data_IF_846702220984
#
_entry.id   IF_846702220984
#
_cell.length_a   1.000
_cell.length_b   1.000
_cell.length_c   1.000
_cell.angle_alpha   90.00
_cell.angle_beta   90.00
_cell.angle_gamma   90.00
#
_symmetry.space_group_name_H-M   'P 1'
#
loop_
_entity.id
_entity.type
_entity.pdbx_description
1 polymer ?
#
# COMPACT_ATOMS: atom_id res chain seq x y z
N UNK A 1 2.44 15.45 18.03
CA UNK A 1 1.91 15.11 16.28
C UNK A 1 0.74 14.00 16.04
N UNK A 2 0.56 13.98 15.36
CA UNK A 2 -1.00 12.60 15.09
C UNK A 2 0.16 11.64 14.56
N UNK A 3 0.35 10.47 15.24
CA UNK A 3 0.95 9.34 14.18
C UNK A 3 -0.10 9.10 13.01
N UNK A 4 0.74 8.42 11.99
CA UNK A 4 -0.13 7.51 11.15
C UNK A 4 -0.59 6.36 11.55
N UNK A 5 -1.86 6.09 11.71
CA UNK A 5 -2.19 4.66 11.75
C UNK A 5 -2.62 4.18 10.58
N UNK A 6 -2.29 2.77 10.27
CA UNK A 6 -2.79 2.26 9.18
C UNK A 6 -2.64 0.51 9.19
N UNK A 7 -3.83 -0.07 8.43
CA UNK A 7 -4.11 -1.53 8.57
C UNK A 7 -2.69 -2.12 6.78
N UNK A 8 -2.56 -2.81 7.52
CA UNK A 8 -2.12 -4.29 6.11
C UNK A 8 -2.83 -5.40 6.01
N UNK A 9 -2.86 -5.61 4.71
CA UNK A 9 -4.14 -6.69 4.70
C UNK A 9 -3.62 -7.61 3.46
N UNK A 10 -3.90 -8.58 3.65
CA UNK A 10 -4.28 -9.44 2.39
C UNK A 10 -5.35 -10.85 2.22
N UNK A 11 -5.46 -11.93 1.11
CA UNK A 11 -6.80 -12.36 1.50
C UNK A 11 -7.49 -12.81 2.36
N UNK A 12 -7.08 -13.00 3.76
CA UNK A 12 -7.39 -13.35 4.68
C UNK A 12 -8.61 -12.11 4.90
N UNK A 13 -8.68 -11.28 4.96
CA UNK A 13 -9.42 -10.02 5.14
C UNK A 13 -10.56 -10.06 4.18
N UNK A 14 -11.44 -9.27 4.44
CA UNK A 14 -12.77 -9.21 3.07
C UNK A 14 -12.05 -7.97 2.34
N UNK A 15 -12.59 -7.44 0.91
CA UNK A 15 -12.10 -6.61 0.13
C UNK A 15 -12.23 -5.29 0.89
N UNK A 16 -11.25 -4.23 1.13
CA UNK A 16 -11.14 -3.08 0.97
C UNK A 16 -12.56 -2.29 0.38
N UNK A 17 -13.34 -1.47 1.27
CA UNK A 17 -14.11 -0.75 0.98
C UNK A 17 -14.24 0.58 1.53
N UNK A 18 -14.85 1.88 1.21
CA UNK A 18 -15.06 3.10 1.16
C UNK A 18 -15.47 3.23 2.93
N UNK A 19 -15.37 2.07 3.68
CA UNK A 19 -15.51 2.46 5.58
C UNK A 19 -14.02 2.37 5.91
N UNK A 20 -12.68 2.22 5.11
CA UNK A 20 -11.73 2.82 5.98
C UNK A 20 -11.32 3.51 6.06
N UNK A 21 -10.92 4.05 7.09
CA UNK A 21 -10.69 5.57 7.69
C UNK A 21 -9.55 6.13 7.83
N UNK A 22 -8.38 5.12 7.49
CA UNK A 22 -7.37 5.82 7.23
C UNK A 22 -6.32 6.38 5.79
N UNK A 23 -5.20 7.16 6.00
CA UNK A 23 -5.05 7.82 5.14
C UNK A 23 -4.03 6.97 4.28
N UNK A 24 -3.74 5.88 4.43
CA UNK A 24 -2.62 4.83 4.38
C UNK A 24 -3.09 3.50 4.34
N UNK A 25 -3.21 2.95 3.28
CA UNK A 25 -3.65 1.07 3.35
C UNK A 25 -2.17 0.54 2.95
N UNK A 26 -2.16 -0.74 3.17
CA UNK A 26 -0.91 -1.56 2.93
C UNK A 26 -1.91 -2.84 2.51
N UNK A 27 -1.24 -3.82 1.64
CA UNK A 27 -1.91 -4.31 0.73
C UNK A 27 -0.84 -5.25 0.29
N UNK A 28 -0.99 -7.03 0.00
CA UNK A 28 -0.31 -8.06 -0.12
C UNK A 28 -0.69 -8.34 -1.66
N UNK A 29 0.14 -8.41 -2.52
CA UNK A 29 0.05 -8.65 -3.73
C UNK A 29 0.09 -10.41 -4.20
N UNK A 30 1.33 -10.49 -3.86
CA UNK A 30 1.93 -12.11 -3.69
C UNK A 30 2.49 -12.71 -2.92
N UNK A 31 2.44 -14.18 -2.40
CA UNK A 31 3.09 -15.14 -1.91
C UNK A 31 3.70 -15.74 -2.56
N UNK A 32 5.24 -15.19 -2.90
CA UNK A 32 6.02 -15.88 -3.84
C UNK A 32 5.23 -16.13 -5.40
N UNK A 33 4.97 -16.88 -6.09
CA UNK A 33 4.30 -16.74 -6.78
C UNK A 33 3.02 -17.15 -7.52
N UNK A 34 2.51 -16.98 -5.34
CA UNK A 34 0.90 -17.09 -5.15
C UNK A 34 0.59 -15.44 -5.61
N UNK A 35 -0.80 -16.08 -6.00
CA UNK A 35 -1.34 -14.06 -6.46
C UNK A 35 -2.40 -14.14 -5.49
N UNK A 36 -2.21 -12.98 -4.50
CA UNK A 36 -3.75 -12.49 -3.46
C UNK A 36 -4.82 -13.19 -4.23
N UNK A 37 -5.85 -12.92 -3.02
CA UNK A 37 -7.08 -13.25 -3.83
C UNK A 37 -8.05 -11.84 -4.26
N UNK A 38 -7.28 -11.39 -2.83
CA UNK A 38 -7.98 -9.60 -2.80
C UNK A 38 -7.30 -8.72 -4.14
N UNK A 39 -6.12 -9.03 -4.74
CA UNK A 39 -5.12 -8.37 -5.29
C UNK A 39 -6.35 -7.38 -5.74
N UNK A 40 -6.85 -7.44 -7.06
CA UNK A 40 -7.79 -6.91 -7.74
C UNK A 40 -8.59 -6.09 -7.20
N UNK A 41 -9.30 -6.24 -6.17
CA UNK A 41 -10.16 -5.54 -5.20
C UNK A 41 -9.50 -4.03 -4.75
N UNK A 42 -8.52 -4.83 -4.07
CA UNK A 42 -7.93 -4.19 -3.20
C UNK A 42 -6.82 -2.88 -4.00
N UNK A 43 -6.19 -3.03 -4.74
CA UNK A 43 -5.48 -2.62 -5.19
C UNK A 43 -6.13 -1.38 -6.39
N UNK A 44 -7.57 -2.54 -7.22
CA UNK A 44 -8.30 -0.81 -7.96
C UNK A 44 -9.15 -0.11 -6.89
N UNK A 45 -9.49 -0.28 -5.44
CA UNK A 45 -9.60 0.58 -4.80
C UNK A 45 -8.63 2.00 -4.17
N UNK A 46 -7.29 1.28 -3.72
CA UNK A 46 -6.16 2.19 -3.37
C UNK A 46 -5.75 2.91 -4.80
N UNK A 47 -5.69 2.57 -6.05
CA UNK A 47 -5.56 3.38 -7.30
C UNK A 47 -6.59 4.59 -7.16
N UNK A 48 -7.94 4.31 -7.03
CA UNK A 48 -9.17 5.31 -6.96
C UNK A 48 -9.02 6.09 -6.33
N UNK A 49 -8.43 5.67 -4.96
CA UNK A 49 -8.95 6.44 -3.66
C UNK A 49 -7.05 7.55 -3.58
N UNK A 50 -6.22 7.28 -3.87
CA UNK A 50 -5.22 8.11 -3.91
C UNK A 50 -4.67 9.23 -5.17
N UNK A 51 -6.11 8.62 -6.36
CA UNK A 51 -6.20 9.54 -7.31
C UNK A 51 -7.24 10.34 -6.34
N UNK A 52 -8.05 10.27 -5.83
CA UNK A 52 -9.75 11.04 -5.34
C UNK A 52 -8.52 12.21 -4.05
N UNK A 53 -7.79 11.65 -3.34
CA UNK A 53 -6.84 11.98 -2.31
C UNK A 53 -7.59 11.49 -1.20
N UNK A 54 -8.13 10.82 -1.09
CA UNK A 54 -8.81 9.61 0.23
C UNK A 54 -7.17 9.30 1.09
N UNK A 55 -6.67 8.64 0.24
CA UNK A 55 -5.63 8.10 0.61
C UNK A 55 -4.44 9.06 0.12
N UNK A 56 -3.31 9.74 0.99
CA UNK A 56 -2.27 9.86 1.07
C UNK A 56 -1.10 9.64 0.10
N UNK A 57 -0.98 8.13 0.45
CA UNK A 57 -0.33 6.99 -0.65
C UNK A 57 -0.55 5.25 -0.27
N UNK A 58 -0.33 4.39 -0.73
CA UNK A 58 -0.40 3.17 -0.42
C UNK A 58 0.66 2.45 -0.25
N UNK A 59 0.78 1.39 0.07
CA UNK A 59 2.11 0.34 0.21
C UNK A 59 1.54 -0.87 -0.08
N UNK A 60 2.13 -1.74 -1.67
CA UNK A 60 1.93 -2.84 -2.06
C UNK A 60 3.21 -3.89 -1.68
N UNK A 61 2.59 -4.78 -0.37
CA UNK A 61 3.62 -6.08 -0.14
C UNK A 61 3.83 -6.93 -0.90
N UNK A 62 4.60 -7.49 -0.76
CA UNK A 62 5.04 -9.70 -1.22
C UNK A 62 5.88 -9.93 -0.44
N UNK A 63 5.28 -11.19 0.27
CA UNK A 63 5.75 -11.83 0.43
C UNK A 63 7.43 -12.25 0.00
N UNK A 64 8.71 -12.08 0.50
CA UNK A 64 10.05 -12.79 0.32
C UNK A 64 10.20 -14.47 0.20
N UNK A 65 10.63 -14.63 -1.09
CA UNK A 65 10.90 -15.84 -0.95
C UNK A 65 11.94 -16.45 -1.74
N UNK A 66 12.94 -17.84 -2.12
CA UNK A 66 14.00 -17.91 -1.74
C UNK A 66 14.25 -17.94 -3.82
N UNK A 67 12.64 -18.25 -4.21
CA UNK A 67 12.74 -17.87 -5.96
C UNK A 67 11.96 -16.33 -6.07
N UNK A 68 12.97 -15.38 -5.78
CA UNK A 68 12.70 -14.13 -5.74
C UNK A 68 12.73 -13.90 -7.25
N UNK A 69 13.79 -13.93 -8.18
CA UNK A 69 12.79 -13.42 -9.42
C UNK A 69 11.66 -13.82 -9.87
N UNK A 70 10.73 -14.85 -9.85
CA UNK A 70 9.44 -15.36 -10.20
C UNK A 70 8.82 -14.44 -9.19
N UNK A 71 8.94 -14.13 -7.89
CA UNK A 71 8.35 -13.54 -7.42
C UNK A 71 7.82 -12.23 -7.44
N UNK A 72 9.00 -11.15 -7.88
CA UNK A 72 9.23 -10.26 -8.39
C UNK A 72 8.59 -9.94 -9.67
N UNK A 73 8.47 -10.70 -10.52
CA UNK A 73 7.57 -11.21 -11.87
C UNK A 73 6.35 -11.43 -11.84
N UNK A 74 5.91 -11.86 -10.79
CA UNK A 74 4.56 -12.31 -10.48
C UNK A 74 4.40 -10.83 -9.87
N UNK A 75 4.84 -10.01 -9.12
CA UNK A 75 4.54 -8.68 -8.69
C UNK A 75 4.51 -7.60 -9.74
N UNK A 76 5.68 -7.54 -10.55
CA UNK A 76 5.20 -6.78 -11.91
C UNK A 76 4.28 -7.18 -12.86
N UNK A 77 4.08 -8.53 -13.33
CA UNK A 77 2.88 -8.82 -13.82
C UNK A 77 1.22 -8.50 -13.26
N UNK A 78 0.98 -8.27 -11.94
CA UNK A 78 0.17 -7.83 -11.14
C UNK A 78 -0.06 -6.05 -11.19
N UNK A 79 0.97 -5.50 -11.31
CA UNK A 79 1.10 -4.38 -10.81
C UNK A 79 0.67 -3.65 -12.25
N UNK A 80 1.58 -4.08 -13.17
CA UNK A 80 1.99 -3.56 -14.96
C UNK A 80 2.28 -2.27 -14.74
N UNK A 81 1.86 -1.40 -14.04
CA UNK A 81 2.35 0.05 -14.40
C UNK A 81 2.43 0.89 -12.75
N UNK A 82 3.39 0.75 -11.98
CA UNK A 82 3.28 1.16 -10.95
C UNK A 82 3.10 2.94 -11.14
N UNK A 83 2.05 3.22 -9.96
CA UNK A 83 0.87 4.53 -9.35
C UNK A 83 2.61 5.12 -8.64
N UNK A 84 2.42 6.35 -9.41
CA UNK A 84 3.47 7.68 -8.61
C UNK A 84 3.49 7.52 -6.98
N UNK A 85 1.77 6.82 -6.56
CA UNK A 85 2.09 7.71 -5.20
C UNK A 85 1.93 5.71 -4.32
N UNK A 86 2.91 5.05 -4.91
CA UNK A 86 2.81 3.48 -4.34
C UNK A 86 4.30 3.46 -3.88
N UNK A 87 4.09 2.85 -2.49
CA UNK A 87 5.76 2.08 -1.98
C UNK A 87 4.99 0.68 -2.23
N UNK A 88 7.14 -0.15 -2.51
CA UNK A 88 6.47 -1.30 -2.15
C UNK A 88 7.45 -2.13 -0.77
N UNK A 89 6.96 -2.83 0.09
CA UNK A 89 7.21 -3.48 1.12
C UNK A 89 7.88 -5.29 0.76
N UNK A 90 9.16 -5.35 1.36
CA UNK A 90 9.37 -6.12 0.89
C UNK A 90 9.21 -7.24 2.32
N UNK A 91 8.56 -8.45 2.23
CA UNK A 91 8.19 -9.23 3.88
C UNK A 91 9.05 -9.96 3.86
N UNK A 92 10.18 -9.83 4.84
CA UNK A 92 11.32 -10.78 5.17
C UNK A 92 10.81 -11.28 6.28
N UNK A 93 10.44 -12.08 6.52
CA UNK A 93 10.07 -13.30 8.02
C UNK A 93 10.51 -14.62 7.15
N UNK A 94 10.46 -15.54 8.42
CA UNK A 94 11.17 -16.76 8.60
C UNK A 94 9.66 -17.88 8.08
N UNK A 95 8.58 -17.37 7.98
CA UNK A 95 7.59 -18.09 7.40
C UNK A 95 7.38 -19.65 7.96
N UNK A 96 7.23 -19.60 9.55
CA UNK A 96 7.28 -20.68 9.73
C UNK A 96 9.15 -21.88 10.17
N UNK A 97 10.07 -21.12 9.76
CA UNK A 97 11.33 -21.57 9.22
C UNK A 97 11.44 -22.33 7.70
N UNK A 98 10.52 -21.76 6.92
CA UNK A 98 10.56 -22.09 5.28
C UNK A 98 11.41 -21.68 4.77
N UNK A 99 12.12 -20.48 5.53
CA UNK A 99 12.58 -19.33 5.16
C UNK A 99 14.02 -18.81 6.49
N UNK A 100 15.25 -19.98 5.61
CA UNK A 100 15.99 -19.80 6.89
C UNK A 100 17.55 -19.34 6.02
N UNK A 101 18.31 -18.85 7.41
CA UNK A 101 20.00 -18.80 6.99
C UNK A 101 20.05 -17.18 6.27
N UNK A 102 20.95 -16.65 5.71
CA UNK A 102 21.47 -15.20 5.18
C UNK A 102 21.14 -15.40 3.81
N UNK A 103 19.56 -14.41 4.11
CA UNK A 103 19.18 -14.66 2.43
C UNK A 103 19.87 -12.77 1.78
N UNK A 104 20.48 -12.20 2.57
CA UNK A 104 20.69 -10.65 2.38
C UNK A 104 21.00 -10.23 0.74
N UNK A 105 21.16 -11.47 0.07
CA UNK A 105 21.78 -11.23 -1.51
C UNK A 105 20.77 -11.07 -1.97
N UNK A 106 19.89 -12.12 -1.92
CA UNK A 106 18.65 -12.46 -2.86
C UNK A 106 17.50 -11.00 -2.57
N UNK A 107 17.63 -10.83 -1.43
CA UNK A 107 16.64 -9.75 -0.72
C UNK A 107 17.03 -8.50 -1.65
N UNK A 108 18.36 -7.91 -1.17
CA UNK A 108 19.30 -6.79 -1.98
C UNK A 108 18.72 -6.45 -3.70
N UNK A 109 18.99 -7.83 -4.03
CA UNK A 109 18.57 -8.00 -5.50
C UNK A 109 17.14 -7.62 -5.74
N UNK A 110 16.57 -8.36 -4.53
CA UNK A 110 15.00 -8.18 -5.03
C UNK A 110 15.03 -6.67 -4.85
N UNK A 111 15.42 -5.65 -3.64
CA UNK A 111 14.89 -4.23 -3.09
C UNK A 111 15.33 -3.49 -4.90
N UNK A 112 16.88 -4.01 -5.38
CA UNK A 112 17.40 -3.18 -6.95
C UNK A 112 16.36 -3.37 -7.61
N UNK A 113 15.88 -4.60 -8.25
CA UNK A 113 14.68 -4.61 -8.92
C UNK A 113 13.86 -4.19 -9.29
N UNK A 114 13.24 -4.10 -7.47
CA UNK A 114 11.70 -3.55 -7.75
C UNK A 114 11.90 -2.33 -7.70
N UNK A 115 12.76 -1.78 -7.17
CA UNK A 115 13.66 0.14 -7.24
C UNK A 115 13.61 0.40 -8.16
N UNK A 116 14.26 -0.46 -9.33
CA UNK A 116 14.62 -0.15 -10.61
C UNK A 116 13.14 0.05 -11.56
N UNK A 117 11.99 -0.67 -11.53
CA UNK A 117 10.60 -1.19 -11.62
C UNK A 117 9.59 0.05 -10.86
N UNK A 118 9.92 0.74 -9.98
CA UNK A 118 9.16 1.64 -9.23
C UNK A 118 10.05 3.03 -9.60
N UNK A 119 10.35 3.31 -10.04
CA UNK A 119 11.42 4.28 -10.08
C UNK A 119 12.36 4.66 -9.20
N UNK A 120 12.93 4.23 -8.01
CA UNK A 120 13.81 4.60 -7.21
C UNK A 120 13.80 3.41 -6.07
N UNK A 121 15.05 2.46 -5.47
CA UNK A 121 14.83 1.88 -4.04
C UNK A 121 15.01 2.98 -2.89
N UNK A 122 14.29 4.20 -3.25
CA UNK A 122 13.73 5.25 -2.24
C UNK A 122 12.29 4.53 -1.85
N UNK A 123 11.71 3.88 -2.61
CA UNK A 123 10.51 3.74 -2.56
C UNK A 123 10.26 1.85 -2.34
N UNK A 124 11.06 1.33 -1.87
CA UNK A 124 11.37 -0.36 -1.58
C UNK A 124 11.44 -0.01 0.03
N UNK A 125 10.70 -0.57 0.78
CA UNK A 125 11.26 -0.48 2.35
C UNK A 125 11.02 -1.73 2.56
N UNK A 126 11.54 -2.31 3.42
CA UNK A 126 11.40 -3.59 4.24
C UNK A 126 10.18 -3.95 5.34
N UNK A 127 10.38 -5.02 5.80
CA UNK A 127 9.81 -5.44 6.50
C UNK A 127 9.82 -6.98 7.76
N UNK A 128 9.80 -6.56 8.85
CA UNK A 128 9.77 -8.40 9.52
C UNK A 128 9.89 -7.77 11.41
N UNK A 129 10.01 -8.68 11.86
CA UNK A 129 10.61 -8.78 13.27
C UNK A 129 11.98 -8.42 13.28
N UNK A 130 12.58 -8.25 14.56
CA UNK A 130 14.13 -8.17 15.31
C UNK A 130 15.09 -9.20 14.73
N UNK A 131 14.05 -10.44 15.21
CA UNK A 131 15.11 -11.65 14.78
C UNK A 131 14.96 -12.29 13.64
N UNK A 132 13.89 -11.67 12.64
CA UNK A 132 14.10 -12.12 11.22
C UNK A 132 15.20 -11.16 10.62
N UNK A 133 14.84 -9.99 10.79
CA UNK A 133 15.41 -9.16 9.93
C UNK A 133 16.98 -9.41 10.44
N UNK A 134 17.41 -9.72 11.47
CA UNK A 134 19.10 -9.81 11.85
C UNK A 134 19.20 -11.14 11.43
N UNK A 135 18.93 -12.05 11.13
CA UNK A 135 19.03 -13.43 10.57
C UNK A 135 18.71 -13.60 9.25
N UNK A 136 17.75 -13.21 8.59
CA UNK A 136 17.52 -13.21 7.06
C UNK A 136 18.39 -12.27 6.65
N UNK A 137 18.12 -11.26 6.97
CA UNK A 137 19.03 -9.97 6.43
C UNK A 137 19.85 -9.25 6.95
N UNK A 138 21.38 -9.76 7.86
CA UNK A 138 22.18 -9.37 8.21
C UNK A 138 22.69 -8.05 8.00
N UNK A 139 22.51 -8.10 6.02
CA UNK A 139 23.51 -7.13 5.42
C UNK A 139 22.51 -6.40 4.41
N UNK A 140 21.53 -5.02 5.36
CA UNK A 140 20.44 -4.28 4.37
C UNK A 140 21.37 -3.30 3.71
N UNK A 141 21.04 -2.42 2.82
CA UNK A 141 21.32 -1.24 2.38
C UNK A 141 21.10 -0.20 3.87
N UNK A 142 21.93 0.49 3.75
CA UNK A 142 22.28 1.75 4.62
C UNK A 142 20.95 2.02 5.01
N UNK A 143 20.16 2.87 4.40
CA UNK A 143 19.51 3.62 3.85
C UNK A 143 17.69 3.39 3.74
N UNK A 144 18.17 2.06 3.81
CA UNK A 144 16.62 1.43 3.81
C UNK A 144 15.56 1.52 4.86
N UNK A 145 14.60 1.79 4.26
CA UNK A 145 13.62 1.84 5.33
C UNK A 145 12.62 0.70 5.91
N UNK A 146 12.46 0.69 6.82
CA UNK A 146 11.78 -0.56 7.87
C UNK A 146 10.16 -0.12 8.23
N UNK A 147 9.26 -1.07 8.30
CA UNK A 147 8.40 -1.58 9.35
C UNK A 147 8.56 -2.61 10.23
N UNK A 148 8.96 -2.30 11.30
CA UNK A 148 9.50 -3.60 12.04
C UNK A 148 7.79 -4.33 12.65
N UNK A 149 8.00 -5.59 12.90
CA UNK A 149 6.65 -5.95 13.85
C UNK A 149 6.93 -6.39 15.41
N UNK A 150 6.52 -6.13 16.07
CA UNK A 150 6.56 -6.62 17.44
C UNK A 150 5.50 -6.32 18.05
N UNK A 151 4.41 -6.95 18.78
CA UNK A 151 3.68 -7.22 19.45
C UNK A 151 3.64 -6.97 21.26
N UNK A 152 2.86 -5.49 21.69
CA UNK A 152 3.46 -5.41 22.83
C UNK A 152 4.43 -4.83 23.19
N UNK A 153 5.29 -4.41 22.57
CA UNK A 153 6.39 -3.64 21.95
C UNK A 153 6.99 -2.74 21.41
N UNK A 154 7.25 -1.65 21.68
CA UNK A 154 8.05 -0.68 20.07
C UNK A 154 9.40 -0.67 20.49
N UNK A 155 10.23 -1.45 19.92
CA UNK A 155 11.57 -1.85 19.69
C UNK A 155 12.27 -0.42 19.05
N UNK A 156 13.58 0.16 19.43
CA UNK A 156 13.97 0.86 18.09
C UNK A 156 14.79 -0.39 17.33
N UNK A 157 14.89 0.61 15.72
CA UNK A 157 15.69 -0.20 15.01
C UNK A 157 16.11 0.14 14.05
N UNK A 158 17.47 0.39 13.66
CA UNK A 158 18.30 0.96 12.10
C UNK A 158 17.18 1.30 11.32
N UNK A 159 16.97 2.22 10.66
CA UNK A 159 16.07 2.62 9.81
C UNK A 159 14.44 2.14 9.82
N UNK A 160 14.20 2.00 11.11
CA UNK A 160 12.65 2.11 11.71
C UNK A 160 12.27 3.51 10.98
N UNK A 161 10.86 2.95 10.55
CA UNK A 161 9.78 4.19 10.42
C UNK A 161 8.32 3.96 10.29
N UNK A 162 8.25 2.60 10.81
CA UNK A 162 6.88 2.32 11.14
C UNK A 162 6.83 1.21 12.21
N UNK A 163 6.10 0.39 12.98
CA UNK A 163 5.29 -0.34 13.65
C UNK A 163 4.34 -1.54 13.62
N UNK A 164 4.14 -2.50 13.10
CA UNK A 164 3.48 -3.14 13.38
C UNK A 164 2.93 -3.78 14.77
N UNK A 165 2.06 -3.13 15.63
CA UNK A 165 1.83 -3.56 16.92
C UNK A 165 0.91 -4.21 17.04
N UNK A 166 0.17 -4.88 16.16
CA UNK A 166 -0.65 -5.63 16.74
C UNK A 166 -1.28 -6.41 15.40
N UNK A 167 -1.27 -7.44 15.69
CA UNK A 167 -2.10 -8.79 14.62
C UNK A 167 -4.20 -8.40 14.37
N UNK A 168 -4.42 -7.54 15.79
CA UNK A 168 -5.92 -7.53 15.59
C UNK A 168 -6.41 -8.26 17.11
N UNK A 169 -5.46 -9.55 17.44
CA UNK A 169 -5.70 -10.37 18.89
C UNK A 169 -5.49 -9.81 20.00
N UNK A 170 -5.17 -8.72 20.20
CA UNK A 170 -4.59 -7.63 21.34
C UNK A 170 -3.07 -6.57 21.15
N UNK A 171 -2.54 -6.20 22.52
CA UNK A 171 -1.32 -5.45 22.34
C UNK A 171 -1.30 -4.41 21.82
N UNK A 172 -2.41 -3.51 21.38
CA UNK A 172 -3.14 -1.96 20.72
C UNK A 172 -2.21 -1.40 21.69
N UNK A 173 -2.47 -1.63 23.13
CA UNK A 173 -1.65 -0.42 24.00
C UNK A 173 -2.69 1.25 23.89
N UNK A 174 -3.89 0.48 23.75
CA UNK A 174 -5.00 1.78 23.99
C UNK A 174 -5.33 1.92 21.92
N UNK A 175 -4.08 1.66 21.29
CA UNK A 175 -4.13 2.20 19.76
C UNK A 175 -5.50 0.59 19.23
N UNK A 176 -6.12 1.49 18.21
CA UNK A 176 -7.08 0.74 17.65
C UNK A 176 -6.36 -0.70 17.40
N UNK A 177 -7.20 -2.14 17.24
CA UNK A 177 -6.26 -3.48 17.09
C UNK A 177 -7.55 -3.89 15.66
N UNK A 178 -7.73 -3.49 14.92
CA UNK A 178 -8.12 -3.41 13.33
C UNK A 178 -8.86 -2.33 12.73
N UNK A 179 -9.79 -2.17 11.49
CA UNK A 179 -9.81 -1.55 11.31
C UNK A 179 -11.24 -2.05 10.31
N UNK A 180 -12.56 -1.09 10.14
CA UNK A 180 -13.62 -1.67 8.74
C UNK A 180 -12.77 -1.71 7.52
N UNK A 181 -13.19 -2.25 6.58
CA UNK A 181 -14.30 -3.32 6.82
C UNK A 181 -13.57 -4.50 7.43
N UNK A 182 -12.04 -4.59 7.60
CA UNK A 182 -12.13 -5.71 8.00
C UNK A 182 -11.83 -6.58 9.13
N UNK A 183 -12.56 -5.82 10.16
CA UNK A 183 -12.50 -6.06 11.73
C UNK A 183 -11.30 -6.00 12.24
N UNK A 184 -11.02 -7.15 12.90
CA UNK A 184 -9.52 -7.90 13.92
C UNK A 184 -8.51 -7.66 12.51
N UNK A 185 -7.61 -7.17 12.40
CA UNK A 185 -6.27 -7.39 11.42
C UNK A 185 -5.37 -6.49 11.99
N UNK A 186 -4.02 -6.59 10.97
CA UNK A 186 -3.22 -6.15 11.48
C UNK A 186 -2.95 -4.71 11.46
N UNK A 187 -2.77 -4.24 12.37
CA UNK A 187 -2.22 -2.44 12.61
C UNK A 187 -1.33 -1.82 12.57
N UNK A 188 -0.71 -1.02 12.15
CA UNK A 188 0.89 -0.01 12.18
C UNK A 188 0.74 1.24 13.16
N UNK A 189 1.54 2.04 13.22
CA UNK A 189 1.89 2.99 13.45
C UNK A 189 2.91 3.88 13.10
N UNK A 190 3.33 4.79 12.02
CA UNK A 190 4.47 5.58 11.78
C UNK A 190 5.14 6.25 12.77
N UNK A 191 5.00 6.13 13.86
CA UNK A 191 5.47 6.90 15.16
C UNK A 191 5.95 8.15 15.64
N UNK A 192 5.48 9.15 15.13
CA UNK A 192 5.10 10.52 14.92
C UNK A 192 5.36 11.25 13.98
N UNK A 193 5.19 10.23 12.42
CA UNK A 193 5.06 10.93 11.44
C UNK A 193 3.45 11.36 10.40
N UNK A 194 3.46 12.59 10.11
CA UNK A 194 1.85 12.49 9.68
C UNK A 194 2.08 11.18 8.46
N UNK A 195 0.89 11.04 7.75
CA UNK A 195 1.02 10.81 6.27
C UNK A 195 1.48 10.92 5.66
N UNK A 196 1.56 12.47 5.21
CA UNK A 196 2.86 13.02 4.09
C UNK A 196 4.31 12.95 4.34
N UNK A 197 4.43 12.90 6.02
CA UNK A 197 6.09 12.55 5.73
C UNK A 197 6.08 10.91 5.77
N UNK A 198 5.37 9.99 6.70
CA UNK A 198 5.55 9.00 5.92
C UNK A 198 5.48 8.77 4.65
N UNK A 199 4.79 9.02 3.86
CA UNK A 199 5.16 8.57 2.07
C UNK A 199 6.32 9.90 1.85
N UNK A 200 7.35 10.64 2.49
CA UNK A 200 8.33 11.19 1.94
C UNK A 200 9.56 10.12 2.78
N UNK A 201 9.13 9.53 3.49
CA UNK A 201 10.26 8.66 4.33
C UNK A 201 10.29 7.12 3.19
N UNK A 202 8.50 7.15 2.81
CA UNK A 202 8.78 5.89 1.55
C UNK A 202 9.35 6.48 0.25
N UNK A 203 10.13 7.71 -0.05
CA UNK A 203 10.57 8.23 -1.40
C UNK A 203 9.10 8.76 -2.33
N UNK A 204 8.28 8.89 -1.70
CA UNK A 204 7.27 9.82 -2.35
C UNK A 204 7.12 10.74 -2.23
N UNK A 205 7.01 11.66 -3.48
CA UNK A 205 7.27 13.35 -3.59
C UNK A 205 5.83 13.97 -2.54
N UNK A 206 5.95 14.97 -1.65
CA UNK A 206 4.82 15.36 -1.14
C UNK A 206 3.80 15.82 -2.06
N UNK A 207 2.14 15.91 -1.76
CA UNK A 207 1.39 16.71 -2.37
C UNK A 207 0.85 17.94 -1.74
N UNK A 208 0.85 19.54 -2.87
CA UNK A 208 0.23 20.52 -1.49
C UNK A 208 -0.85 20.11 -1.25
N UNK A 209 -0.89 21.17 -0.07
CA UNK A 209 -2.57 21.03 0.60
C UNK A 209 -3.53 21.05 -0.29
N UNK A 210 -3.35 22.20 -0.87
CA UNK A 210 -4.52 22.77 -1.70
C UNK A 210 -4.34 21.85 -3.40
N UNK A 211 -3.30 21.13 -3.44
CA UNK A 211 -3.83 19.97 -4.95
C UNK A 211 -4.73 18.74 -4.18
N UNK A 212 -4.28 18.57 -2.80
CA UNK A 212 -5.08 17.40 -2.21
C UNK A 212 -6.24 17.70 -1.86
N UNK A 213 -6.77 18.97 -1.20
CA UNK A 213 -8.15 19.80 -1.26
C UNK A 213 -9.10 19.75 -2.68
N UNK A 214 -7.65 19.74 -3.99
CA UNK A 214 -8.77 19.67 -5.32
C UNK A 214 -9.10 18.71 -5.39
N UNK A 215 -8.47 17.49 -5.15
CA UNK A 215 -8.38 15.88 -5.85
C UNK A 215 -9.78 16.12 -5.24
N UNK A 216 -10.18 16.15 -3.61
CA UNK A 216 -10.86 15.43 -2.81
C UNK A 216 -12.56 16.23 -3.70
N UNK A 217 -12.35 17.34 -4.26
CA UNK A 217 -12.83 17.88 -4.36
C UNK A 217 -13.69 17.84 -5.80
N UNK A 218 -12.82 17.95 -6.33
CA UNK A 218 -13.00 16.67 -8.09
C UNK A 218 -13.90 15.53 -8.03
N UNK A 219 -13.40 14.45 -6.74
CA UNK A 219 -13.73 13.41 -6.43
C UNK A 219 -15.20 13.42 -5.68
N UNK A 220 -15.60 14.44 -5.31
CA UNK A 220 -16.90 14.91 -4.30
C UNK A 220 -18.03 15.35 -5.95
N UNK A 221 -17.46 15.99 -6.36
CA UNK A 221 -17.68 16.53 -7.74
C UNK A 221 -18.56 15.25 -8.87
N UNK A 222 -17.50 14.22 -9.04
CA UNK A 222 -17.83 13.43 -9.83
C UNK A 222 -18.67 12.22 -9.30
N UNK A 223 -18.98 12.09 -7.97
CA UNK A 223 -19.85 11.06 -7.25
C UNK A 223 -21.00 11.66 -7.16
N UNK A 224 -21.35 13.27 -7.73
CA UNK A 224 -22.87 13.84 -7.53
C UNK A 224 -23.39 12.97 -8.41
N UNK A 225 -24.88 12.92 -8.40
CA UNK A 225 -25.78 12.14 -8.95
C UNK A 225 -26.31 13.49 -10.10
N UNK A 226 -26.11 14.78 -9.87
CA UNK A 226 -26.04 15.57 -10.63
C UNK A 226 -25.34 15.86 -12.04
N UNK A 227 -24.20 14.94 -11.81
CA UNK A 227 -23.19 15.19 -12.86
C UNK A 227 -23.20 14.60 -14.38
N UNK A 228 -24.60 13.65 -14.18
CA UNK A 228 -25.03 13.46 -15.51
C UNK A 228 -25.32 14.59 -16.74
N UNK A 229 -24.54 14.70 -18.01
CA UNK A 229 -24.58 15.30 -19.20
C UNK A 229 -25.91 15.02 -19.24
N UNK A 230 -26.77 16.11 -19.10
CA UNK A 230 -28.07 16.16 -20.24
C UNK A 230 -28.18 16.43 -21.19
N UNK A 231 -27.85 14.83 -21.93
CA UNK A 231 -28.15 14.59 -23.43
C UNK A 231 -29.73 15.16 -23.67
N UNK A 232 -29.57 16.99 -23.92
CA UNK A 232 -30.79 17.35 -24.55
C UNK A 232 -31.00 17.04 -26.17
N UNK A 233 -32.24 16.40 -26.11
CA UNK A 233 -32.40 15.40 -27.32
C UNK A 233 -32.74 16.38 -28.60
N UNK A 234 -31.72 16.41 -29.71
CA UNK A 234 -31.76 17.01 -30.88
C UNK A 234 -32.84 16.06 -31.20
N UNK A 235 -34.31 16.63 -30.99
CA UNK A 235 -35.22 16.13 -32.10
C UNK A 235 -34.84 16.37 -33.47
N UNK A 236 -34.56 15.82 -34.54
CA UNK A 236 -34.56 16.49 -36.02
C UNK A 236 -35.53 15.97 -35.97
N UNK A 237 -36.42 16.75 -36.13
CA UNK A 237 -37.89 17.04 -37.42
C UNK A 237 -37.57 17.62 -38.77
N UNK A 238 -37.60 15.88 -39.31
CA UNK A 238 -37.30 16.11 -41.08
C UNK A 238 -38.53 16.83 -41.75
N UNK A 239 -38.89 17.88 -42.11
CA UNK A 239 -39.76 18.53 -43.07
C UNK A 239 -39.27 18.38 -44.20
N UNK A 240 -40.01 17.44 -45.20
CA UNK A 240 -39.54 17.84 -46.62
C UNK A 240 -40.85 18.34 -47.04
N UNK A 241 -40.66 19.52 -48.37
CA UNK A 241 -41.60 20.04 -48.68
C UNK A 241 -41.79 18.80 -50.01
N UNK A 242 -42.88 18.73 -50.39
CA UNK A 242 -43.51 18.42 -51.70
C UNK A 242 -43.17 19.48 -52.74
N UNK A 243 -42.67 19.09 -54.46
CA UNK A 243 -42.43 19.82 -55.16
C UNK A 243 -43.56 19.38 -55.93
N UNK A 244 -44.43 19.87 -56.76
CA UNK A 244 -45.03 19.52 -57.76
C UNK A 244 -44.78 18.96 -59.09
#
# INVERSE_FOLDING_TARGET
MPDTLYADVSEWQVGVNDTYPYPVLCIRSNDGTYRDRRWVNNYSWCLSNVDSGLLTFFIVYFVWRPNWQETVETFKSQVRAPHPRMAVMIDVESWGGQISGDQSAGINAACEEVGAYVGSTARVIGYGNVGDLNRLWPNKPEDIRLVVASYGSNPPYPGKVAHQYTDGQGYGGGLPEGAPPFGSCDMNSADGLTAQQFAQACGIAPVLPVALAARRRRASAAASPFSAPRRLGQSRSNFRPRQY
#
